data_IF_101921933457
#
_entry.id   IF_101921933457
#
_cell.length_a   1.000
_cell.length_b   1.000
_cell.length_c   1.000
_cell.angle_alpha   90.00
_cell.angle_beta   90.00
_cell.angle_gamma   90.00
#
_symmetry.space_group_name_H-M   'P 1'
#
loop_
_entity.id
_entity.type
_entity.pdbx_description
1 polymer ?
#
# COMPACT_ATOMS: atom_id res chain seq x y z
N UNK A 1 15.33 34.74 61.46
CA UNK A 1 14.22 34.52 60.73
C UNK A 1 14.03 34.59 59.11
N UNK A 2 14.78 33.43 58.48
CA UNK A 2 15.02 32.93 57.04
C UNK A 2 13.97 32.94 56.95
N UNK A 3 13.16 33.53 55.69
CA UNK A 3 12.38 33.46 54.36
C UNK A 3 12.31 32.23 53.27
N UNK A 4 11.53 30.73 53.66
CA UNK A 4 11.45 29.89 52.63
C UNK A 4 10.69 30.82 51.88
N UNK A 5 11.12 31.21 50.25
CA UNK A 5 10.41 31.19 48.85
C UNK A 5 10.20 29.80 48.35
N UNK A 6 9.01 29.79 48.32
CA UNK A 6 8.67 28.47 47.70
C UNK A 6 8.61 28.55 46.46
N UNK A 7 9.72 27.78 45.39
CA UNK A 7 9.48 27.94 44.15
C UNK A 7 8.43 27.43 43.72
N UNK A 8 7.67 27.88 43.01
CA UNK A 8 5.95 27.18 42.15
C UNK A 8 6.72 26.68 41.00
N UNK A 9 7.22 25.16 40.81
CA UNK A 9 7.64 24.28 39.19
C UNK A 9 6.31 24.70 38.28
N UNK A 10 6.88 25.31 37.30
CA UNK A 10 5.94 26.05 35.95
C UNK A 10 5.10 24.50 35.39
N UNK A 11 4.05 24.55 35.23
CA UNK A 11 2.78 23.87 34.88
C UNK A 11 3.19 22.68 33.87
N UNK A 12 2.81 21.16 34.11
CA UNK A 12 2.85 20.10 33.04
C UNK A 12 2.77 21.20 32.08
N UNK A 13 3.23 20.90 30.63
CA UNK A 13 2.87 21.28 29.94
C UNK A 13 2.06 20.60 29.58
N UNK A 14 0.81 21.06 28.18
CA UNK A 14 0.24 20.40 27.39
C UNK A 14 0.54 19.72 26.63
N UNK A 15 -0.37 18.35 26.41
CA UNK A 15 0.46 16.96 25.66
C UNK A 15 1.14 17.43 24.08
N UNK A 16 2.25 16.78 24.43
CA UNK A 16 2.90 17.27 22.56
C UNK A 16 2.11 16.31 21.82
N UNK A 17 1.10 17.42 21.33
CA UNK A 17 0.54 17.06 20.16
C UNK A 17 1.42 16.33 18.90
N UNK A 18 1.33 14.99 18.72
CA UNK A 18 1.90 14.35 17.66
C UNK A 18 1.37 15.45 16.40
N UNK A 19 2.42 15.58 15.14
CA UNK A 19 1.96 16.19 14.13
C UNK A 19 1.54 15.13 13.34
N UNK A 20 0.51 15.50 12.48
CA UNK A 20 0.10 14.47 11.94
C UNK A 20 0.83 13.78 10.69
N UNK A 21 0.72 12.36 10.56
CA UNK A 21 1.06 11.39 10.01
C UNK A 21 1.58 12.14 8.54
N UNK A 22 2.97 12.36 7.87
CA UNK A 22 3.02 12.64 6.59
C UNK A 22 2.53 11.65 5.55
N UNK A 23 2.11 11.81 4.28
CA UNK A 23 1.75 10.54 3.17
C UNK A 23 2.96 9.82 2.86
N UNK A 24 3.87 10.32 3.03
CA UNK A 24 5.20 9.13 3.18
C UNK A 24 5.08 7.76 4.32
N UNK A 25 5.00 8.66 5.61
CA UNK A 25 4.55 7.23 6.36
C UNK A 25 3.51 7.12 6.63
N UNK A 26 2.26 7.55 5.98
CA UNK A 26 1.30 6.73 5.27
C UNK A 26 1.26 5.20 4.46
N UNK A 27 2.15 5.74 3.22
CA UNK A 27 2.61 4.37 2.56
C UNK A 27 3.21 4.15 2.82
N UNK A 28 4.32 4.23 3.95
CA UNK A 28 4.75 3.41 4.37
C UNK A 28 4.15 2.14 5.36
N UNK A 29 2.90 3.03 6.13
CA UNK A 29 2.15 1.91 6.91
C UNK A 29 1.20 1.08 6.19
N UNK A 30 0.96 1.35 4.74
CA UNK A 30 -0.24 1.00 4.32
C UNK A 30 0.22 -0.19 3.60
N UNK A 31 1.75 0.02 3.30
CA UNK A 31 2.46 -1.02 2.80
C UNK A 31 2.75 -2.54 3.86
N UNK A 32 3.01 -1.87 4.99
CA UNK A 32 3.71 -2.93 5.71
C UNK A 32 1.64 -3.52 6.29
N UNK A 33 0.90 -2.83 6.24
CA UNK A 33 -0.62 -3.26 6.20
C UNK A 33 -1.04 -4.79 4.96
N UNK A 34 -0.19 -3.70 3.57
CA UNK A 34 -0.62 -4.95 2.80
C UNK A 34 0.52 -6.43 2.75
N UNK A 35 1.94 -6.23 3.80
CA UNK A 35 2.71 -7.47 3.75
C UNK A 35 2.07 -7.88 4.97
N UNK A 36 1.11 -7.77 5.51
CA UNK A 36 0.63 -8.36 6.99
C UNK A 36 -1.00 -8.74 6.43
N UNK A 37 -1.69 -8.15 5.22
CA UNK A 37 -2.98 -8.49 5.30
C UNK A 37 -3.72 -8.25 5.86
N UNK A 38 -3.37 -7.11 6.83
CA UNK A 38 -4.19 -6.55 7.69
C UNK A 38 -5.00 -5.43 6.90
N UNK A 39 -6.35 -5.73 6.28
CA UNK A 39 -7.67 -5.31 5.31
C UNK A 39 -8.08 -3.94 6.48
N UNK A 40 -8.04 -4.16 7.65
CA UNK A 40 -8.43 -2.85 8.75
C UNK A 40 -7.71 -1.58 8.00
N UNK A 41 -6.64 -1.92 8.46
CA UNK A 41 -5.56 -0.45 8.29
C UNK A 41 -5.43 -0.24 6.47
N UNK A 42 -5.35 -1.42 5.67
CA UNK A 42 -5.28 -0.82 4.63
C UNK A 42 -6.99 -0.11 3.83
N UNK A 43 -7.86 -0.55 4.39
CA UNK A 43 -9.37 0.68 4.30
C UNK A 43 -8.99 1.90 4.65
N UNK A 44 -8.38 1.62 5.94
CA UNK A 44 -8.22 3.05 6.69
C UNK A 44 -7.27 4.21 5.62
N UNK A 45 -6.88 3.71 4.58
CA UNK A 45 -5.46 4.48 4.12
C UNK A 45 -6.36 4.58 2.75
N UNK A 46 -7.42 4.48 1.89
CA UNK A 46 -8.04 4.38 0.44
C UNK A 46 -9.33 5.33 0.80
N UNK A 47 -9.72 6.38 0.14
CA UNK A 47 -11.01 6.55 0.09
C UNK A 47 -12.12 6.00 -0.23
N UNK A 48 -13.26 5.61 -0.15
CA UNK A 48 -14.39 4.86 -0.26
C UNK A 48 -14.42 4.94 -1.80
N UNK A 49 -14.01 6.07 -2.58
CA UNK A 49 -14.35 6.19 -4.12
C UNK A 49 -13.01 6.48 -5.12
N UNK A 50 -11.86 5.99 -4.17
CA UNK A 50 -10.45 5.50 -4.51
C UNK A 50 -10.78 4.73 -6.42
N UNK A 51 -9.62 5.23 -7.18
CA UNK A 51 -9.47 4.84 -8.16
C UNK A 51 -8.34 4.05 -8.29
N UNK A 52 -8.09 3.31 -9.05
CA UNK A 52 -7.12 2.40 -8.97
C UNK A 52 -6.82 1.47 -10.31
N UNK A 53 -5.83 1.92 -10.80
CA UNK A 53 -5.20 1.78 -12.17
C UNK A 53 -4.36 0.29 -11.81
N UNK A 54 -4.33 -1.17 -12.61
CA UNK A 54 -3.76 -1.86 -11.74
C UNK A 54 -2.40 -2.24 -13.99
N UNK A 55 -1.76 -3.00 -13.38
CA UNK A 55 -0.83 -3.04 -14.59
C UNK A 55 -1.27 -4.43 -15.83
N UNK A 56 -1.48 -3.47 -16.76
CA UNK A 56 -2.13 -4.40 -17.84
C UNK A 56 -3.86 -4.14 -18.08
N UNK A 57 -4.38 -3.33 -17.21
CA UNK A 57 -5.59 -3.06 -17.52
C UNK A 57 -5.91 -1.55 -17.08
N UNK A 58 -4.64 -0.54 -17.87
CA UNK A 58 -4.79 1.04 -17.51
C UNK A 58 -6.24 1.68 -17.79
N UNK A 59 -6.64 0.83 -18.63
CA UNK A 59 -8.06 1.52 -19.64
C UNK A 59 -9.26 1.08 -18.81
N UNK A 60 -9.03 0.09 -17.68
CA UNK A 60 -10.26 -0.10 -17.13
C UNK A 60 -10.02 -0.36 -15.84
N UNK A 61 -9.88 1.15 -14.96
CA UNK A 61 -9.33 1.28 -13.49
C UNK A 61 -10.47 0.62 -12.61
N UNK A 62 -10.36 0.02 -11.59
CA UNK A 62 -10.97 -0.17 -10.57
C UNK A 62 -11.84 1.10 -10.11
N UNK A 63 -12.62 0.73 -9.38
CA UNK A 63 -13.29 2.19 -8.93
C UNK A 63 -14.13 1.37 -7.71
N UNK A 64 -13.50 2.51 -6.62
CA UNK A 64 -14.33 2.35 -5.26
C UNK A 64 -13.19 1.31 -4.23
N UNK A 65 -13.56 1.43 -2.95
CA UNK A 65 -12.92 0.34 -1.80
C UNK A 65 -13.00 -1.14 -1.98
N UNK A 66 -14.20 -0.74 -2.24
CA UNK A 66 -14.53 -2.55 -2.05
C UNK A 66 -14.00 -3.31 -3.27
N UNK A 67 -14.11 -3.09 -4.09
CA UNK A 67 -14.16 -3.88 -5.84
C UNK A 67 -12.10 -3.58 -5.25
N UNK A 68 -11.54 -2.44 -5.13
CA UNK A 68 -10.04 -2.27 -4.78
C UNK A 68 -9.15 -3.55 -3.88
N UNK A 69 -10.09 -3.82 -2.51
CA UNK A 69 -10.11 -4.58 -1.40
C UNK A 69 -10.26 -6.20 -2.00
N UNK A 70 -10.99 -6.34 -2.73
CA UNK A 70 -11.62 -7.44 -2.97
C UNK A 70 -10.54 -8.09 -4.13
N UNK A 71 -9.98 -7.35 -5.41
CA UNK A 71 -8.71 -7.15 -6.36
C UNK A 71 -7.55 -7.98 -5.44
N UNK A 72 -7.12 -7.32 -4.46
CA UNK A 72 -6.28 -7.13 -3.38
C UNK A 72 -5.93 -8.44 -2.84
N UNK A 73 -7.16 -8.76 -2.58
CA UNK A 73 -7.33 -9.93 -1.53
C UNK A 73 -7.31 -11.37 -2.67
N UNK A 74 -7.61 -10.84 -3.44
CA UNK A 74 -7.64 -12.15 -4.72
C UNK A 74 -6.31 -12.76 -5.01
N UNK A 75 -5.50 -11.10 -4.85
CA UNK A 75 -3.73 -11.57 -5.54
C UNK A 75 -3.23 -11.67 -4.07
N UNK A 76 -3.88 -11.45 -2.82
CA UNK A 76 -3.07 -12.64 -1.65
C UNK A 76 -2.79 -13.58 -1.71
N UNK A 77 -4.66 -14.38 -2.30
CA UNK A 77 -4.65 -15.56 -2.13
C UNK A 77 -3.82 -16.42 -3.31
N UNK A 78 -3.80 -15.55 -4.62
CA UNK A 78 -2.77 -16.44 -5.53
C UNK A 78 -1.15 -16.23 -5.09
N UNK A 79 -0.83 -15.45 -4.32
CA UNK A 79 0.31 -15.05 -4.25
C UNK A 79 0.68 -14.71 -2.46
N UNK A 80 0.28 -15.61 -1.62
CA UNK A 80 0.27 -15.93 -0.18
C UNK A 80 1.56 -15.29 0.45
N UNK A 81 2.76 -15.15 -0.03
CA UNK A 81 3.76 -14.85 0.42
C UNK A 81 4.15 -13.46 -0.35
N UNK A 82 3.56 -12.76 -0.75
CA UNK A 82 3.56 -11.77 -1.90
C UNK A 82 4.25 -10.67 -0.76
N UNK A 83 5.33 -9.64 -0.93
CA UNK A 83 6.18 -8.59 -0.55
C UNK A 83 6.66 -7.84 -1.49
N UNK A 84 6.18 -6.49 -0.65
CA UNK A 84 6.46 -5.24 -1.03
C UNK A 84 8.04 -4.96 0.06
N UNK A 85 9.04 -4.88 -0.66
CA UNK A 85 10.20 -4.41 -0.37
C UNK A 85 10.50 -3.28 0.42
N UNK A 86 10.76 -3.27 2.08
CA UNK A 86 11.40 -1.87 2.93
C UNK A 86 12.48 -2.10 3.16
N UNK A 87 13.31 -0.96 3.21
CA UNK A 87 13.03 0.41 2.48
C UNK A 87 13.05 0.62 1.00
N UNK A 88 11.84 1.35 0.81
CA UNK A 88 11.65 1.77 -0.57
C UNK A 88 13.01 1.83 -1.69
N UNK A 89 13.64 1.44 -2.57
CA UNK A 89 14.63 2.00 -3.30
C UNK A 89 14.88 3.24 -3.85
N UNK A 90 13.66 3.89 -3.99
CA UNK A 90 13.24 5.13 -3.94
C UNK A 90 11.84 5.85 -3.31
N UNK A 91 11.98 6.62 -2.92
CA UNK A 91 10.35 7.53 -2.22
C UNK A 91 10.61 9.24 -2.56
N UNK A 92 9.48 9.01 -3.64
CA UNK A 92 9.61 11.39 -3.57
C UNK A 92 8.34 11.05 -3.51
N UNK A 93 7.94 13.09 -3.52
CA UNK A 93 6.75 13.13 -3.90
C UNK A 93 6.54 15.11 -3.35
N UNK A 94 5.58 15.71 -3.90
CA UNK A 94 5.12 16.49 -3.71
C UNK A 94 3.77 17.14 -3.14
N UNK A 95 3.25 18.04 -2.05
CA UNK A 95 2.21 18.27 -2.20
C UNK A 95 1.22 17.15 -1.97
N UNK A 96 -0.07 16.42 -2.85
CA UNK A 96 -0.82 16.20 -2.50
C UNK A 96 -0.44 14.40 -2.93
N UNK A 97 0.90 14.19 -4.03
CA UNK A 97 1.40 13.10 -4.41
C UNK A 97 2.77 12.06 -4.02
N UNK A 98 2.92 11.37 -3.61
CA UNK A 98 4.02 10.48 -3.00
C UNK A 98 3.98 9.34 -4.47
N UNK A 99 5.34 9.25 -4.48
CA UNK A 99 5.34 7.78 -5.45
C UNK A 99 6.87 7.30 -4.39
N UNK A 100 6.70 5.98 -5.29
CA UNK A 100 8.15 4.87 -4.66
C UNK A 100 8.48 3.55 -6.11
N UNK A 101 9.85 3.13 -5.87
CA UNK A 101 10.12 2.19 -6.41
C UNK A 101 10.82 1.09 -5.78
N UNK A 102 10.65 -0.26 -5.34
CA UNK A 102 11.13 -0.73 -4.87
C UNK A 102 10.69 -2.58 -5.46
N UNK A 103 11.18 -3.31 -5.21
CA UNK A 103 11.16 -4.89 -5.17
C UNK A 103 9.95 -5.16 -4.51
N UNK A 104 9.24 -5.90 -5.29
CA UNK A 104 7.62 -6.99 -4.75
C UNK A 104 8.08 -8.55 -5.23
N UNK A 105 7.99 -8.94 -4.55
CA UNK A 105 8.36 -10.40 -4.88
C UNK A 105 7.21 -11.71 -3.94
N UNK A 106 6.72 -12.97 -4.93
CA UNK A 106 5.93 -13.51 -4.49
C UNK A 106 5.89 -15.00 -4.86
N UNK A 107 5.16 -15.81 -5.17
CA UNK A 107 5.13 -16.97 -5.42
C UNK A 107 3.93 -17.65 -5.61
N UNK A 108 3.59 -17.58 -6.92
CA UNK A 108 2.37 -18.35 -7.62
C UNK A 108 1.85 -20.16 -6.61
N UNK A 109 1.07 -19.92 -5.95
CA UNK A 109 1.09 -20.96 -5.20
C UNK A 109 -0.45 -21.17 -4.59
N UNK A 110 -1.23 -20.25 -4.84
CA UNK A 110 -2.94 -20.51 -4.86
C UNK A 110 -3.39 -19.97 -5.86
N UNK A 111 -4.95 -20.07 -6.15
CA UNK A 111 -5.17 -20.03 -7.37
C UNK A 111 -5.85 -18.23 -7.86
N UNK A 112 -5.73 -18.35 -8.87
CA UNK A 112 -6.07 -16.85 -9.38
C UNK A 112 -7.74 -16.66 -9.14
N UNK A 113 -8.53 -16.06 -9.01
CA UNK A 113 -9.40 -15.59 -10.17
C UNK A 113 -9.82 -14.35 -10.49
N UNK A 114 -10.03 -14.45 -11.77
CA UNK A 114 -10.56 -12.84 -12.24
C UNK A 114 -11.61 -12.50 -12.41
N UNK A 115 -11.86 -11.62 -12.24
CA UNK A 115 -13.13 -10.59 -12.10
C UNK A 115 -14.15 -11.18 -12.93
N UNK A 116 -14.25 -12.05 -14.05
CA UNK A 116 -15.04 -12.78 -14.94
C UNK A 116 -15.19 -14.00 -14.54
N UNK A 117 -14.94 -14.08 -12.88
CA UNK A 117 -14.91 -15.53 -12.46
C UNK A 117 -13.93 -16.98 -13.44
N UNK A 118 -13.35 -16.37 -14.57
CA UNK A 118 -12.17 -17.33 -14.73
C UNK A 118 -11.02 -17.14 -13.34
N UNK A 119 -11.06 -19.14 -13.51
CA UNK A 119 -10.23 -19.80 -12.46
C UNK A 119 -8.60 -19.98 -13.18
N UNK A 120 -7.52 -19.38 -12.62
CA UNK A 120 -6.38 -19.99 -13.10
C UNK A 120 -5.46 -20.58 -12.26
N UNK A 121 -5.36 -22.44 -12.42
CA UNK A 121 -4.52 -22.59 -11.20
C UNK A 121 -2.68 -22.44 -10.94
N UNK A 122 -2.26 -22.16 -9.68
CA UNK A 122 -1.08 -22.11 -9.82
C UNK A 122 -0.09 -22.60 -10.73
N UNK A 123 1.09 -22.12 -10.51
CA UNK A 123 1.94 -23.02 -11.56
C UNK A 123 3.29 -23.16 -10.57
N UNK A 124 3.14 -22.77 -9.33
CA UNK A 124 4.54 -22.86 -8.42
C UNK A 124 5.39 -21.63 -8.46
N UNK A 125 5.37 -21.03 -9.58
CA UNK A 125 6.84 -20.30 -10.46
C UNK A 125 6.63 -19.00 -8.84
N UNK A 126 7.38 -18.40 -8.25
CA UNK A 126 8.11 -16.89 -8.26
C UNK A 126 8.16 -15.70 -9.44
N UNK A 127 7.99 -14.71 -8.61
CA UNK A 127 8.06 -13.53 -9.28
C UNK A 127 9.37 -12.65 -8.83
N UNK A 128 9.83 -11.56 -8.92
CA UNK A 128 10.92 -10.95 -8.53
C UNK A 128 10.58 -9.68 -9.64
N UNK A 129 10.40 -8.73 -9.21
CA UNK A 129 9.47 -7.14 -9.88
C UNK A 129 9.66 -5.77 -9.40
N UNK A 130 10.16 -5.00 -10.29
CA UNK A 130 10.44 -3.63 -9.95
C UNK A 130 9.45 -2.82 -9.71
N UNK A 131 8.62 -2.74 -8.62
CA UNK A 131 7.35 -2.12 -8.05
C UNK A 131 7.12 -1.10 -8.10
N UNK A 132 6.47 -0.12 -8.47
CA UNK A 132 5.88 1.09 -8.51
C UNK A 132 4.68 1.28 -7.83
N UNK A 133 4.07 2.62 -6.79
CA UNK A 133 3.40 3.33 -6.89
C UNK A 133 3.21 4.56 -6.88
N UNK A 134 2.23 5.24 -7.52
CA UNK A 134 2.05 6.58 -7.58
C UNK A 134 0.50 7.02 -7.40
N UNK A 135 0.85 7.75 -5.85
CA UNK A 135 -0.57 7.94 -5.03
C UNK A 135 -0.69 9.09 -5.33
N UNK A 136 -2.33 9.63 -5.22
CA UNK A 136 -3.01 11.30 -5.00
C UNK A 136 -3.01 10.70 -3.75
N UNK A 137 -3.50 12.08 -2.55
CA UNK A 137 -4.02 11.76 -1.36
C UNK A 137 -5.25 13.24 -0.81
N UNK A 138 -5.53 12.69 -0.27
CA UNK A 138 -6.73 13.80 0.22
C UNK A 138 -6.85 13.60 1.44
N UNK A 139 -7.14 14.57 2.42
CA UNK A 139 -7.12 14.28 4.00
C UNK A 139 -6.34 12.79 4.39
N UNK A 140 -5.46 12.59 3.76
CA UNK A 140 -5.10 11.43 4.77
C UNK A 140 -5.14 9.89 4.01
N UNK A 141 -6.11 10.19 3.06
CA UNK A 141 -6.56 8.52 2.25
C UNK A 141 -6.06 9.05 0.64
N UNK A 142 -5.86 7.57 0.08
CA UNK A 142 -5.86 7.62 -1.49
C UNK A 142 -7.07 7.74 -2.24
N UNK A 143 -7.20 8.86 -3.09
CA UNK A 143 -8.28 8.94 -3.95
C UNK A 143 -7.81 8.59 -5.43
N UNK A 144 -6.71 8.17 -5.51
CA UNK A 144 -6.40 8.09 -6.90
C UNK A 144 -4.73 7.07 -6.81
N UNK A 145 -5.15 6.13 -7.56
CA UNK A 145 -3.25 5.05 -6.79
C UNK A 145 -3.34 4.52 -8.28
N UNK A 146 -1.99 4.40 -8.99
CA UNK A 146 -1.39 3.98 -10.25
C UNK A 146 -0.23 2.62 -9.33
N UNK A 147 -0.44 1.59 -10.19
CA UNK A 147 0.34 0.39 -9.43
C UNK A 147 1.23 0.27 -10.79
N UNK A 148 2.63 -0.07 -10.88
CA UNK A 148 2.98 0.16 -11.91
C UNK A 148 4.14 -1.11 -12.00
N UNK A 149 4.22 -2.27 -13.01
CA UNK A 149 5.48 -3.44 -12.57
C UNK A 149 5.26 -4.04 -14.44
N UNK A 150 6.07 -4.56 -14.73
CA UNK A 150 6.18 -4.90 -16.10
C UNK A 150 5.26 -5.59 -16.29
N UNK A 151 3.99 -6.08 -16.69
CA UNK A 151 3.13 -7.05 -16.33
C UNK A 151 3.87 -8.09 -17.50
N UNK A 152 3.71 -8.06 -18.82
CA UNK A 152 4.96 -9.11 -19.60
C UNK A 152 5.59 -9.86 -18.94
N UNK A 153 6.88 -9.40 -18.33
CA UNK A 153 7.64 -9.80 -17.42
C UNK A 153 7.12 -10.96 -16.35
N UNK A 154 6.21 -10.31 -15.52
CA UNK A 154 5.07 -10.79 -14.49
C UNK A 154 4.80 -11.95 -14.98
N UNK A 155 3.60 -12.08 -16.08
CA UNK A 155 3.45 -13.13 -16.57
C UNK A 155 3.93 -14.36 -17.12
N UNK A 156 5.08 -13.97 -17.54
CA UNK A 156 6.40 -15.14 -18.04
C UNK A 156 6.88 -15.27 -16.74
N UNK A 157 7.34 -15.41 -15.52
CA UNK A 157 7.85 -15.45 -14.62
C UNK A 157 7.08 -16.64 -13.78
N UNK A 158 5.66 -16.19 -13.78
CA UNK A 158 4.89 -16.85 -13.37
C UNK A 158 4.18 -18.03 -13.96
N UNK A 159 4.90 -18.31 -15.28
CA UNK A 159 4.61 -19.10 -16.14
C UNK A 159 2.84 -19.19 -16.63
N UNK A 160 2.46 -17.92 -17.01
CA UNK A 160 1.04 -17.85 -17.38
C UNK A 160 1.56 -17.00 -19.29
N UNK A 161 2.63 -16.72 -19.83
CA UNK A 161 3.04 -16.64 -21.16
C UNK A 161 4.08 -16.48 -21.60
#
# INVERSE_FOLDING_TARGET
MSTVTKSTLPGVGSPLRLAPASNFERMYALDEAWNAQDWETFDAYHDQDVVVYWPGREQTPTLGLPDHRAESQRFCVAFPDNKVKHPYDMLFGDGDFTAFVTQMTGTFTGPLELPDGTRIEPTGNPFDLSFSTIARWRNGKIVEEYLKYDNASFLQQVGLA
#
